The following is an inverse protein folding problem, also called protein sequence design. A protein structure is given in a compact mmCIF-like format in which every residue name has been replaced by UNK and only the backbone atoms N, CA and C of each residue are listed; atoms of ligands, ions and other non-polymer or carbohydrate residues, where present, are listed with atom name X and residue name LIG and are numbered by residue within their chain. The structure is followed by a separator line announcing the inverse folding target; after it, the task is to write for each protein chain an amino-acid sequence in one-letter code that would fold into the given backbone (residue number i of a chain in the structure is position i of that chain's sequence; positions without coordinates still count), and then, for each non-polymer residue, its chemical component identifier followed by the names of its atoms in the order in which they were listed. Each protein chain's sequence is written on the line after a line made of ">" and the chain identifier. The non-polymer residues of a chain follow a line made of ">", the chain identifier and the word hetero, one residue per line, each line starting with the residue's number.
data_IF_398320117596
#
_entry.id   IF_398320117596
#
_cell.length_a   1.000
_cell.length_b   1.000
_cell.length_c   1.000
_cell.angle_alpha   90.00
_cell.angle_beta   90.00
_cell.angle_gamma   90.00
#
_symmetry.space_group_name_H-M   'P 1'
#
loop_
_entity.id
_entity.type
_entity.pdbx_description
1 polymer ?
#
# COMPACT_ATOMS: atom_id res chain seq x y z
N UNK A 1 12.69 18.50 5.06
CA UNK A 1 13.01 17.45 5.85
C UNK A 1 11.76 17.03 6.79
N UNK A 2 10.87 17.50 6.79
CA UNK A 2 9.44 17.33 7.82
C UNK A 2 9.24 15.99 6.95
N UNK A 3 8.61 15.93 5.55
CA UNK A 3 7.96 15.65 4.74
C UNK A 3 8.49 14.06 5.06
N UNK A 4 9.61 13.72 4.86
CA UNK A 4 9.91 12.14 4.65
C UNK A 4 10.10 11.47 6.46
N UNK A 5 9.84 12.55 7.18
CA UNK A 5 9.75 12.20 8.97
C UNK A 5 8.51 11.40 8.89
N UNK A 6 7.71 12.01 8.29
CA UNK A 6 5.92 11.97 8.17
C UNK A 6 5.55 10.69 7.72
N UNK A 7 6.45 10.73 6.12
CA UNK A 7 5.62 9.69 5.30
C UNK A 7 6.57 8.94 5.02
N UNK A 8 7.70 8.56 5.66
CA UNK A 8 9.06 7.69 5.62
C UNK A 8 8.86 6.01 4.87
N UNK A 9 7.85 6.19 6.35
CA UNK A 9 7.38 4.22 6.41
C UNK A 9 6.87 4.20 5.01
N UNK A 10 5.58 5.31 4.33
CA UNK A 10 5.17 4.67 3.59
C UNK A 10 5.98 4.61 2.29
N UNK A 11 6.82 5.70 1.94
CA UNK A 11 7.80 5.65 1.15
C UNK A 11 8.69 4.16 0.99
N UNK A 12 9.05 3.91 2.00
CA UNK A 12 10.32 2.67 1.86
C UNK A 12 9.33 1.41 1.61
N UNK A 13 8.30 1.35 2.10
CA UNK A 13 7.10 0.52 1.94
C UNK A 13 7.05 0.27 0.49
N UNK A 14 6.58 1.57 -0.19
CA UNK A 14 6.54 1.56 -1.50
C UNK A 14 7.78 0.86 -2.62
N UNK A 15 8.59 1.45 -2.12
CA UNK A 15 10.07 0.96 -2.85
C UNK A 15 10.09 -0.76 -2.70
N UNK A 16 9.70 -0.90 -1.28
CA UNK A 16 10.12 -2.14 -1.22
C UNK A 16 9.03 -3.13 -1.86
N UNK A 17 8.01 -2.58 -2.07
CA UNK A 17 6.74 -3.28 -3.15
C UNK A 17 7.74 -3.31 -3.78
N UNK A 18 8.09 -2.12 -4.69
CA UNK A 18 8.37 -2.41 -6.19
C UNK A 18 9.43 -3.15 -6.42
N UNK A 19 10.51 -3.29 -5.35
CA UNK A 19 11.77 -4.11 -5.24
C UNK A 19 11.35 -5.45 -5.85
N UNK A 20 10.50 -6.24 -4.51
CA UNK A 20 9.82 -7.50 -4.32
C UNK A 20 9.31 -7.68 -5.83
N UNK A 21 8.62 -6.81 -6.49
CA UNK A 21 7.85 -7.07 -7.37
C UNK A 21 8.50 -7.28 -8.79
N UNK A 22 9.36 -6.78 -8.70
CA UNK A 22 10.40 -6.49 -9.68
C UNK A 22 11.34 -7.60 -9.65
N UNK A 23 12.07 -7.49 -8.70
CA UNK A 23 13.00 -8.46 -8.73
C UNK A 23 12.86 -10.21 -8.16
N UNK A 24 11.62 -10.13 -7.64
CA UNK A 24 11.03 -11.82 -7.47
C UNK A 24 10.99 -12.59 -8.64
N UNK A 25 12.18 -13.18 -8.84
CA UNK A 25 12.17 -14.30 -10.37
C UNK A 25 11.69 -15.36 -9.12
N UNK A 26 10.57 -16.03 -9.39
CA UNK A 26 9.85 -16.83 -8.72
C UNK A 26 10.02 -17.85 -9.98
N UNK A 27 11.38 -18.97 -9.42
CA UNK A 27 11.17 -20.21 -10.14
C UNK A 27 9.70 -20.58 -10.43
N UNK A 28 9.74 -21.31 -11.79
CA UNK A 28 8.80 -21.66 -12.38
C UNK A 28 8.06 -23.01 -11.82
N UNK A 29 7.56 -23.04 -10.69
CA UNK A 29 6.80 -24.21 -9.80
C UNK A 29 5.93 -24.40 -10.96
N UNK A 30 5.24 -24.98 -11.35
CA UNK A 30 3.97 -25.37 -12.11
C UNK A 30 2.62 -25.84 -10.80
N UNK A 31 2.84 -25.59 -9.64
CA UNK A 31 1.69 -25.74 -8.99
C UNK A 31 0.65 -25.14 -8.69
N UNK A 32 -0.57 -25.78 -8.49
CA UNK A 32 -1.54 -24.38 -8.29
C UNK A 32 -1.78 -24.30 -6.95
N UNK A 33 -1.03 -24.70 -6.13
CA UNK A 33 -0.72 -24.22 -4.57
C UNK A 33 0.01 -22.73 -4.91
N UNK A 34 0.69 -22.66 -5.89
CA UNK A 34 1.75 -21.80 -6.15
C UNK A 34 0.63 -20.49 -6.29
N UNK A 35 0.37 -20.61 -6.70
CA UNK A 35 -0.46 -18.97 -7.63
C UNK A 35 -1.46 -18.50 -6.65
N UNK A 36 -1.93 -19.34 -5.77
CA UNK A 36 -3.49 -18.74 -4.60
C UNK A 36 -2.09 -18.12 -3.78
N UNK A 37 -0.67 -18.66 -3.16
CA UNK A 37 0.09 -18.18 -2.00
C UNK A 37 0.65 -16.98 -2.79
N UNK A 38 0.93 -16.57 -4.27
CA UNK A 38 1.34 -15.05 -4.73
C UNK A 38 0.73 -14.38 -4.72
N UNK A 39 -0.91 -14.67 -5.14
CA UNK A 39 -2.17 -13.91 -4.29
C UNK A 39 -2.51 -13.98 -3.12
N UNK A 40 -2.38 -14.20 -2.28
CA UNK A 40 -2.33 -14.05 -0.77
C UNK A 40 -1.16 -13.18 -0.54
N UNK A 41 0.08 -13.22 -1.38
CA UNK A 41 1.24 -11.90 -1.09
C UNK A 41 0.68 -10.76 -1.40
N UNK A 42 0.31 -10.81 -2.52
CA UNK A 42 0.16 -9.45 -3.26
C UNK A 42 -1.08 -8.48 -2.62
N UNK A 43 -2.26 -9.24 -2.01
CA UNK A 43 -3.12 -8.99 -0.66
C UNK A 43 -2.68 -8.44 0.09
N UNK A 44 -1.89 -9.22 0.97
CA UNK A 44 -0.95 -8.92 2.45
C UNK A 44 0.11 -7.56 2.19
N UNK A 45 0.92 -7.60 0.71
CA UNK A 45 1.70 -6.03 0.82
C UNK A 45 1.07 -4.97 0.42
N UNK A 46 -0.50 -5.05 0.11
CA UNK A 46 -0.84 -3.82 -0.43
C UNK A 46 -2.26 -3.86 0.75
N UNK A 47 -2.07 -4.86 1.51
CA UNK A 47 -2.91 -4.25 2.90
C UNK A 47 -2.15 -3.33 3.79
N UNK A 48 -0.82 -3.70 3.86
CA UNK A 48 0.18 -3.44 4.73
C UNK A 48 0.74 -2.15 4.15
N UNK A 49 0.69 -1.85 3.16
CA UNK A 49 1.19 -0.70 2.00
C UNK A 49 -0.13 0.54 2.99
N UNK A 50 -1.32 -0.08 2.12
CA UNK A 50 -2.63 0.90 2.58
C UNK A 50 -2.72 1.07 3.72
N UNK A 51 -2.49 0.18 4.72
CA UNK A 51 -2.40 0.80 6.29
C UNK A 51 -1.71 1.12 6.62
N UNK A 52 -0.44 1.07 6.16
CA UNK A 52 0.63 1.91 6.58
C UNK A 52 0.11 4.00 6.05
N UNK A 53 0.34 4.29 5.21
CA UNK A 53 -0.18 5.47 4.50
C UNK A 53 -1.48 5.74 5.51
N UNK A 54 -2.32 5.34 5.80
CA UNK A 54 -3.52 5.41 6.28
C UNK A 54 -3.07 5.90 7.86
N UNK A 55 -2.50 5.10 8.19
CA UNK A 55 -1.91 5.75 10.01
C UNK A 55 -0.92 6.76 9.67
N UNK A 56 0.06 7.10 9.03
CA UNK A 56 1.19 7.98 8.72
C UNK A 56 0.23 9.60 8.19
N UNK A 57 -1.20 9.03 7.55
CA UNK A 57 -2.07 10.67 7.10
C UNK A 57 -2.62 10.37 8.36
N UNK A 58 -3.76 9.54 9.09
CA UNK A 58 -4.38 9.83 10.69
C UNK A 58 -3.51 10.51 11.57
N UNK A 59 -2.25 9.91 11.65
CA UNK A 59 -1.31 10.76 12.39
C UNK A 59 -1.41 12.56 12.58
N UNK A 60 -1.25 12.72 11.05
CA UNK A 60 -1.16 14.34 10.78
C UNK A 60 -2.65 14.67 10.35
N UNK A 61 -4.18 14.44 10.78
CA UNK A 61 -5.34 14.60 11.09
C UNK A 61 -5.48 15.90 11.10
N UNK A 62 -4.84 16.81 11.70
CA UNK A 62 -5.00 18.49 11.42
C UNK A 62 -4.44 18.86 10.26
N UNK A 63 -3.81 18.39 9.14
CA UNK A 63 -3.63 18.57 7.90
C UNK A 63 -4.36 18.40 6.38
N UNK A 64 -5.13 16.81 7.35
CA UNK A 64 -6.21 16.13 5.99
C UNK A 64 -7.30 15.88 5.81
N UNK A 65 -7.89 16.36 4.96
CA UNK A 65 -9.51 15.74 4.92
C UNK A 65 -9.78 14.67 4.48
N UNK A 66 -11.17 13.89 4.53
CA UNK A 66 -11.25 12.27 4.45
C UNK A 66 -11.09 12.49 2.90
N UNK A 67 -11.54 13.25 2.14
CA UNK A 67 -11.18 13.32 0.65
C UNK A 67 -9.27 12.64 0.49
N UNK A 68 -8.85 13.68 1.16
CA UNK A 68 -7.33 13.41 0.99
C UNK A 68 -7.03 11.79 1.66
N UNK A 69 -7.67 11.41 2.51
CA UNK A 69 -7.24 9.97 2.97
C UNK A 69 -7.94 8.67 1.89
N UNK A 70 -9.00 9.27 1.46
CA UNK A 70 -9.34 8.37 0.16
C UNK A 70 -8.32 8.27 -0.56
N UNK A 71 -7.30 9.18 -1.26
CA UNK A 71 -7.29 9.57 -2.72
C UNK A 71 -5.60 8.72 -1.65
N UNK A 72 -5.07 8.97 -1.14
CA UNK A 72 -4.17 8.34 -0.95
C UNK A 72 -4.40 7.03 0.02
N UNK A 73 -4.70 6.79 0.74
CA UNK A 73 -4.87 5.67 1.40
C UNK A 73 -5.56 4.61 0.74
N UNK A 74 -6.41 4.61 -0.32
CA UNK A 74 -7.02 3.84 -0.86
C UNK A 74 -6.96 3.74 -2.72
N UNK A 75 -7.01 5.14 -3.00
CA UNK A 75 -6.81 5.18 -4.77
C UNK A 75 -5.33 5.09 -4.87
N UNK A 76 -4.74 5.82 -4.10
CA UNK A 76 -2.98 4.93 -4.18
C UNK A 76 -2.51 3.62 -4.61
N UNK A 77 -2.61 3.24 -3.64
CA UNK A 77 -2.42 1.92 -3.30
C UNK A 77 -2.51 1.14 -4.40
N UNK A 78 -4.04 1.45 -5.53
CA UNK A 78 -4.92 0.37 -6.11
C UNK A 78 -3.80 0.95 -7.51
N UNK A 79 -3.68 2.15 -7.98
CA UNK A 79 -3.03 2.83 -9.20
C UNK A 79 -2.03 1.87 -9.13
N UNK A 80 -0.96 2.26 -8.00
CA UNK A 80 0.19 1.65 -7.91
C UNK A 80 0.69 0.20 -8.55
N UNK A 81 0.03 -0.44 -7.39
CA UNK A 81 -0.09 -2.09 -7.79
C UNK A 81 -0.54 -2.13 -9.64
N UNK A 82 -1.56 -1.48 -9.91
CA UNK A 82 -1.94 -1.79 -11.39
C UNK A 82 -0.50 -0.97 -12.31
N UNK A 83 0.33 0.26 -12.15
CA UNK A 83 1.43 0.65 -12.70
C UNK A 83 2.31 -0.29 -12.25
N UNK A 84 2.84 -1.10 -11.50
CA UNK A 84 3.84 -2.37 -10.94
C UNK A 84 3.73 -3.74 -12.25
N UNK A 85 1.83 -4.02 -12.40
CA UNK A 85 1.66 -5.10 -13.30
C UNK A 85 1.93 -4.59 -14.61
N UNK A 86 1.38 -3.59 -14.84
CA UNK A 86 2.22 -2.68 -16.37
C UNK A 86 3.08 -2.89 -16.70
N UNK A 87 4.39 -2.51 -15.76
CA UNK A 87 5.15 -2.15 -15.97
C UNK A 87 6.27 -3.83 -15.94
N UNK A 88 5.49 -4.75 -15.23
CA UNK A 88 5.98 -6.04 -14.74
C UNK A 88 5.88 -6.70 -16.54
N UNK A 89 4.71 -6.76 -17.55
CA UNK A 89 4.01 -7.27 -18.34
C UNK A 89 5.07 -6.39 -19.75
N UNK A 90 5.58 -5.43 -19.82
CA UNK A 90 6.22 -4.58 -20.31
C UNK A 90 7.61 -4.44 -21.04
N UNK A 91 8.38 -4.63 -19.47
CA UNK A 91 9.69 -4.46 -19.29
C UNK A 91 10.42 -5.44 -18.42
N UNK A 92 9.68 -6.14 -18.28
CA UNK A 92 10.62 -7.31 -17.60
C UNK A 92 10.27 -8.96 -17.43
N UNK A 93 10.43 -9.35 -18.56
CA UNK A 93 10.01 -10.23 -19.43
C UNK A 93 11.16 -11.79 -18.36
N UNK A 94 10.59 -12.64 -18.06
CA UNK A 94 9.85 -13.74 -18.69
C UNK A 94 8.21 -13.43 -17.96
N UNK A 95 8.11 -12.55 -16.78
CA UNK A 95 7.09 -11.90 -16.17
C UNK A 95 5.96 -11.78 -17.30
N UNK A 96 4.85 -12.00 -17.05
CA UNK A 96 3.28 -11.28 -17.76
C UNK A 96 2.86 -10.97 -16.75
N UNK A 97 1.96 -9.83 -16.60
CA UNK A 97 1.28 -8.85 -15.57
C UNK A 97 0.15 -9.92 -15.26
N UNK A 98 -0.35 -10.08 -14.48
CA UNK A 98 -1.57 -10.87 -13.68
C UNK A 98 -2.60 -10.20 -13.46
N UNK A 99 -3.62 -9.62 -14.22
CA UNK A 99 -4.59 -8.69 -13.77
C UNK A 99 -5.33 -9.45 -12.81
N UNK A 100 -5.27 -10.68 -11.80
CA UNK A 100 -5.36 -10.98 -10.75
C UNK A 100 -5.16 -10.87 -9.75
N UNK A 101 -3.93 -10.71 -9.71
CA UNK A 101 -2.71 -10.33 -8.74
C UNK A 101 -3.54 -8.86 -8.44
N UNK A 102 -3.72 -7.73 -9.32
CA UNK A 102 -3.98 -6.40 -9.53
C UNK A 102 -5.39 -6.32 -8.94
N UNK A 103 -6.18 -7.20 -9.12
CA UNK A 103 -7.06 -7.71 -8.44
C UNK A 103 -7.16 -7.82 -6.35
N UNK A 104 -6.47 -8.54 -6.41
CA UNK A 104 -5.83 -8.97 -5.10
C UNK A 104 -5.14 -7.77 -4.09
N UNK A 105 -4.37 -6.84 -5.10
CA UNK A 105 -3.71 -5.58 -4.65
C UNK A 105 -4.59 -4.56 -4.27
N UNK A 106 -6.06 -4.86 -5.10
CA UNK A 106 -6.94 -3.65 -4.96
C UNK A 106 -7.95 -4.12 -3.34
N UNK A 107 -7.97 -5.76 -3.47
CA UNK A 107 -8.77 -6.22 -2.39
C UNK A 107 -8.40 -6.00 -1.00
N UNK A 108 -6.78 -6.48 -1.05
CA UNK A 108 -5.69 -5.50 0.15
C UNK A 108 -6.21 -4.58 0.61
N UNK A 109 -5.97 -3.23 -0.20
CA UNK A 109 -5.82 -1.94 -0.23
C UNK A 109 -7.32 -1.39 0.47
N UNK A 110 -8.76 -1.78 0.10
CA UNK A 110 -9.86 -1.75 0.46
C UNK A 110 -9.65 -2.07 1.83
N UNK A 111 -9.34 -3.40 2.23
CA UNK A 111 -9.72 -4.04 3.47
C UNK A 111 -8.90 -3.33 4.53
N UNK A 112 -7.83 -2.77 3.93
CA UNK A 112 -6.89 -2.08 5.31
C UNK A 112 -7.28 -0.74 5.27
N UNK A 113 -7.92 0.24 4.31
CA UNK A 113 -8.54 1.38 4.05
C UNK A 113 -9.83 1.23 5.19
N UNK A 114 -10.82 0.38 5.13
CA UNK A 114 -11.99 0.27 5.76
C UNK A 114 -11.87 -0.29 7.22
N UNK A 115 -10.88 -1.05 7.22
CA UNK A 115 -10.15 -1.02 8.68
C UNK A 115 -9.82 0.03 9.64
N UNK A 116 -8.75 0.47 8.74
CA UNK A 116 -7.51 1.90 9.40
C UNK A 116 -9.04 3.36 9.68
N UNK A 117 -10.09 2.70 8.93
CA UNK A 117 -11.20 3.98 9.16
C UNK A 117 -12.07 3.84 10.32
N UNK A 118 -12.46 2.64 10.70
CA UNK A 118 -13.10 2.26 11.74
C UNK A 118 -12.15 1.91 13.20
N UNK A 119 -10.61 1.59 13.01
CA UNK A 119 -10.03 1.28 14.10
C UNK A 119 -9.28 2.54 14.37
N UNK A 120 -8.32 3.30 13.79
CA UNK A 120 -7.47 4.50 13.91
C UNK A 120 -8.29 5.23 14.62
N UNK A 121 -9.60 5.99 14.73
CA UNK A 121 -10.10 6.96 15.75
C UNK A 121 -9.86 6.68 17.05
N UNK A 122 -10.40 5.20 17.13
CA UNK A 122 -10.47 4.38 18.56
C UNK A 122 -9.16 3.72 19.27
N UNK A 123 -8.30 3.71 18.42
CA UNK A 123 -6.63 3.25 19.20
C UNK A 123 -5.86 4.30 18.93
N UNK A 124 -5.88 5.50 18.20
CA UNK A 124 -4.27 6.42 18.00
C UNK A 124 -4.77 7.71 17.62
N UNK A 125 -4.04 8.63 19.17
CA UNK A 125 -5.06 10.06 19.08
C UNK A 125 -3.96 10.62 17.68
N UNK A 126 -4.84 11.50 17.51
CA UNK A 126 -3.58 12.16 16.50
C UNK A 126 -2.40 13.26 17.22
N UNK A 127 -0.77 13.36 16.62
CA UNK A 127 -0.01 14.28 17.71
C UNK A 127 -0.68 15.57 17.45
N UNK A 128 -0.63 16.30 18.71
CA UNK A 128 -0.85 17.05 18.89
C UNK A 128 0.42 17.99 18.71
N UNK A 129 0.38 18.68 17.73
CA UNK A 129 1.55 19.90 17.17
C UNK A 129 1.02 21.17 17.77
N UNK A 130 2.21 20.59 19.33
CA UNK A 130 1.80 21.85 20.35
C UNK A 130 1.98 23.00 19.74
N UNK A 131 0.79 23.86 19.61
CA UNK A 131 0.33 25.03 19.56
C UNK A 131 0.76 25.46 20.68
N UNK A 132 2.02 25.47 20.90
CA UNK A 132 2.46 26.40 22.03
C UNK A 132 2.41 28.22 21.42
N UNK A 133 0.20 28.85 21.49
CA UNK A 133 0.74 29.81 21.06
C UNK A 133 1.48 30.79 22.77
N UNK A 134 2.66 30.71 21.82
CA UNK A 134 3.18 32.50 22.89
C UNK A 134 3.55 33.40 21.67
#
# INVERSE_FOLDING_TARGET
>A
MRFFRVYGMSIVLSLAVLYVSIIRTVPEFPDLQFRWMDKVAHFIMYFVLSGVVCFELYRQRYDFSDRQMRLWGLIYPIVYGGVIELLQENFFPPRTGDWSDWVADALGSVAAYFLAKNLLPKYVKPEDQGLSCR
#
